data_IF_355742303145
#
_entry.id   IF_355742303145
#
_cell.length_a   1.000
_cell.length_b   1.000
_cell.length_c   1.000
_cell.angle_alpha   90.00
_cell.angle_beta   90.00
_cell.angle_gamma   90.00
#
_symmetry.space_group_name_H-M   'P 1'
#
loop_
_entity.id
_entity.type
_entity.pdbx_description
1 polymer ?
#
# COMPACT_ATOMS: atom_id res chain seq x y z
N UNK A 1 27.11 -21.90 -31.78
CA UNK A 1 25.96 -21.62 -31.04
C UNK A 1 25.93 -22.31 -29.47
N UNK A 2 26.05 -21.48 -28.78
CA UNK A 2 24.70 -20.23 -27.85
C UNK A 2 25.88 -18.79 -28.00
N UNK A 3 26.02 -17.76 -28.35
CA UNK A 3 26.40 -16.78 -27.80
C UNK A 3 25.45 -16.37 -26.63
N UNK A 4 25.75 -16.19 -24.95
CA UNK A 4 25.47 -15.45 -24.40
C UNK A 4 25.44 -14.23 -24.86
N UNK A 5 24.44 -13.10 -25.25
CA UNK A 5 24.17 -12.18 -25.63
C UNK A 5 24.39 -11.03 -23.80
N UNK A 6 25.73 -10.81 -23.18
CA UNK A 6 26.22 -9.97 -22.34
C UNK A 6 25.38 -8.37 -22.96
N UNK A 7 24.18 -8.12 -22.36
CA UNK A 7 23.23 -7.29 -21.75
C UNK A 7 24.12 -6.27 -20.98
N UNK A 8 24.91 -6.14 -20.92
CA UNK A 8 25.49 -4.61 -20.32
C UNK A 8 24.44 -3.32 -20.09
N UNK A 9 23.64 -3.14 -19.71
CA UNK A 9 22.09 -2.92 -19.94
C UNK A 9 21.74 -2.07 -18.32
N UNK A 10 21.44 -0.88 -18.07
CA UNK A 10 20.83 -0.23 -16.79
C UNK A 10 19.33 -0.10 -16.94
N UNK A 11 19.40 -1.51 -16.70
CA UNK A 11 17.92 -1.54 -16.51
C UNK A 11 16.45 -1.34 -15.73
N UNK A 12 16.83 0.20 -14.82
CA UNK A 12 16.74 0.64 -13.96
C UNK A 12 15.44 1.64 -14.34
N UNK A 13 15.66 2.54 -14.98
CA UNK A 13 14.50 3.41 -15.03
C UNK A 13 13.11 3.51 -15.07
N UNK A 14 12.12 2.52 -15.76
CA UNK A 14 10.83 2.14 -15.98
C UNK A 14 10.43 1.31 -14.66
N UNK A 15 11.35 0.16 -13.98
CA UNK A 15 11.69 -0.58 -12.98
C UNK A 15 11.05 0.58 -11.66
N UNK A 16 11.94 1.67 -11.78
CA UNK A 16 11.86 2.60 -10.82
C UNK A 16 10.83 3.24 -10.75
N UNK A 17 10.46 3.80 -11.98
CA UNK A 17 9.38 4.33 -12.36
C UNK A 17 8.00 3.87 -11.68
N UNK A 18 7.81 2.61 -11.42
CA UNK A 18 7.02 1.22 -11.35
C UNK A 18 7.20 1.59 -9.85
N UNK A 19 8.08 1.47 -9.19
CA UNK A 19 8.42 0.98 -7.98
C UNK A 19 8.31 2.32 -7.24
N UNK A 20 8.76 3.62 -7.72
CA UNK A 20 8.04 4.87 -7.24
C UNK A 20 6.14 5.18 -6.58
N UNK A 21 6.22 4.92 -8.22
CA UNK A 21 4.42 5.22 -8.66
C UNK A 21 3.51 4.05 -7.95
N UNK A 22 4.22 2.95 -7.74
CA UNK A 22 3.50 1.91 -7.03
C UNK A 22 3.33 1.65 -5.69
N UNK A 23 4.64 1.72 -4.91
CA UNK A 23 5.47 1.16 -4.64
C UNK A 23 6.07 2.16 -3.49
N UNK A 24 5.84 3.52 -3.65
CA UNK A 24 6.58 4.75 -3.04
C UNK A 24 7.88 4.39 -2.65
N UNK A 25 8.98 3.71 -3.11
CA UNK A 25 10.45 3.32 -2.82
C UNK A 25 10.89 4.17 -3.52
N UNK A 26 12.57 4.48 -2.71
CA UNK A 26 13.24 5.07 -2.78
C UNK A 26 14.20 4.92 -3.79
N UNK A 27 14.32 5.81 -5.18
CA UNK A 27 15.20 5.92 -6.41
C UNK A 27 16.37 7.01 -6.26
N UNK A 28 17.60 6.31 -6.82
CA UNK A 28 18.40 7.23 -6.94
C UNK A 28 18.38 8.59 -7.14
N UNK A 29 19.29 9.67 -7.43
CA UNK A 29 19.04 10.91 -7.14
C UNK A 29 19.18 11.29 -8.91
N UNK A 30 19.47 10.90 -9.39
CA UNK A 30 19.64 10.79 -11.24
C UNK A 30 18.51 10.59 -11.76
N UNK A 31 17.61 10.70 -11.55
CA UNK A 31 16.05 10.27 -11.67
C UNK A 31 14.72 10.92 -10.52
N UNK A 32 13.97 11.80 -11.17
CA UNK A 32 13.51 12.30 -10.20
C UNK A 32 11.73 11.99 -11.00
N UNK A 33 11.40 10.61 -10.79
CA UNK A 33 9.97 10.34 -10.85
C UNK A 33 9.23 10.83 -9.43
N UNK A 34 7.93 11.82 -9.51
CA UNK A 34 7.00 11.90 -8.75
C UNK A 34 5.70 11.57 -9.18
N UNK A 35 5.22 10.74 -8.27
CA UNK A 35 4.07 9.92 -8.72
C UNK A 35 3.18 10.63 -7.37
N UNK A 36 1.43 11.34 -7.92
CA UNK A 36 1.05 11.75 -6.90
C UNK A 36 -0.27 10.74 -6.84
N UNK A 37 -0.41 9.95 -6.33
CA UNK A 37 -1.95 9.01 -6.19
C UNK A 37 -3.66 9.70 -6.33
N UNK A 38 -3.21 10.89 -5.77
CA UNK A 38 -4.62 11.94 -5.45
C UNK A 38 -4.88 13.16 -6.87
N UNK A 39 -3.02 13.07 -7.35
CA UNK A 39 -3.29 13.79 -8.81
C UNK A 39 -3.60 13.04 -10.18
N UNK A 40 -3.15 11.65 -10.02
CA UNK A 40 -3.02 11.06 -10.99
C UNK A 40 -1.79 10.99 -12.00
N UNK A 41 -0.13 12.32 -10.99
CA UNK A 41 0.47 12.89 -12.24
C UNK A 41 1.85 12.08 -12.01
N UNK A 42 2.81 11.99 -12.80
CA UNK A 42 3.63 11.28 -12.94
C UNK A 42 4.38 12.58 -13.63
N UNK A 43 5.65 12.83 -13.02
CA UNK A 43 6.83 13.64 -13.56
C UNK A 43 7.66 13.18 -14.21
N UNK A 44 7.99 13.12 -15.32
CA UNK A 44 9.35 12.83 -15.83
C UNK A 44 10.82 13.55 -16.41
N UNK A 45 11.56 12.95 -15.74
CA UNK A 45 13.17 13.87 -16.43
C UNK A 45 13.23 13.25 -17.58
N UNK A 46 13.40 13.82 -18.48
CA UNK A 46 14.16 13.29 -19.58
C UNK A 46 15.50 13.50 -19.88
N UNK A 47 16.41 14.37 -19.36
CA UNK A 47 17.34 14.52 -19.22
C UNK A 47 18.59 13.26 -19.86
N UNK A 48 18.53 11.97 -19.21
CA UNK A 48 19.39 10.85 -19.44
C UNK A 48 19.44 10.35 -20.57
N UNK A 49 17.66 10.64 -21.74
CA UNK A 49 17.65 9.83 -22.72
C UNK A 49 18.49 10.34 -24.12
N UNK A 50 18.00 10.16 -25.28
CA UNK A 50 19.01 10.12 -26.23
C UNK A 50 18.04 10.68 -26.98
N UNK A 51 18.25 11.93 -27.89
CA UNK A 51 17.21 12.45 -28.78
C UNK A 51 16.21 11.60 -29.55
N UNK A 52 16.41 10.41 -29.82
CA UNK A 52 15.71 9.66 -30.20
C UNK A 52 14.41 8.62 -29.44
N UNK A 53 14.89 8.21 -28.54
CA UNK A 53 13.98 8.14 -27.40
C UNK A 53 13.15 8.99 -26.85
N UNK A 54 13.31 10.45 -26.80
CA UNK A 54 13.09 11.62 -26.03
C UNK A 54 11.51 11.31 -27.29
N UNK A 55 12.02 11.28 -28.70
CA UNK A 55 11.04 12.04 -29.88
C UNK A 55 9.93 10.50 -29.41
N UNK A 56 10.53 9.48 -29.13
CA UNK A 56 9.47 8.28 -29.10
C UNK A 56 9.11 8.04 -28.06
N UNK A 57 9.16 8.97 -27.04
CA UNK A 57 8.50 9.30 -25.76
C UNK A 57 7.25 9.87 -25.64
N UNK A 58 7.45 11.41 -26.88
CA UNK A 58 6.95 11.89 -26.57
C UNK A 58 5.57 11.28 -27.80
N UNK A 59 5.95 10.51 -28.76
CA UNK A 59 5.14 9.99 -29.89
C UNK A 59 3.83 9.21 -29.08
N UNK A 60 4.45 8.50 -28.14
CA UNK A 60 3.67 7.65 -26.97
C UNK A 60 2.74 8.22 -25.87
N UNK A 61 3.08 9.31 -26.06
CA UNK A 61 2.35 10.25 -24.51
C UNK A 61 1.40 11.38 -25.81
N UNK A 62 1.59 11.74 -26.17
CA UNK A 62 0.79 12.21 -27.27
C UNK A 62 -0.50 11.53 -28.07
N UNK A 63 -1.37 11.89 -27.37
CA UNK A 63 -2.98 11.41 -27.47
C UNK A 63 -3.91 11.40 -28.77
N UNK A 64 -2.52 12.31 -29.27
CA UNK A 64 -3.21 12.12 -31.48
C UNK A 64 -2.23 11.25 -32.63
N UNK A 65 -0.99 10.79 -31.33
CA UNK A 65 0.05 9.71 -32.39
C UNK A 65 -1.04 8.54 -32.80
N UNK A 66 -0.94 8.09 -33.74
CA UNK A 66 -0.99 6.26 -34.36
C UNK A 66 -0.53 5.49 -33.29
N UNK A 67 0.00 5.59 -32.76
CA UNK A 67 1.40 4.77 -32.51
C UNK A 67 0.39 4.53 -30.80
N UNK A 68 0.07 5.97 -30.08
CA UNK A 68 -0.40 6.14 -28.95
C UNK A 68 -1.85 5.05 -28.69
N UNK A 69 -2.74 5.62 -30.15
CA UNK A 69 -3.93 4.78 -29.72
C UNK A 69 -3.85 3.68 -30.23
N UNK A 70 -2.70 2.91 -31.23
CA UNK A 70 -2.80 1.69 -31.09
C UNK A 70 -2.48 0.75 -29.57
N UNK A 71 -1.30 1.53 -29.26
CA UNK A 71 -0.91 1.01 -27.45
C UNK A 71 -2.09 1.22 -26.35
N UNK A 72 -3.27 2.23 -27.00
CA UNK A 72 -4.47 2.03 -25.96
C UNK A 72 -5.12 0.89 -26.04
N UNK A 73 -5.29 0.55 -27.57
CA UNK A 73 -6.54 -0.25 -28.21
C UNK A 73 -5.92 -1.52 -27.30
N UNK A 74 -4.60 -2.23 -26.90
CA UNK A 74 -4.06 -3.46 -26.99
C UNK A 74 -3.59 -3.20 -25.58
N UNK A 75 -3.88 -2.04 -24.87
CA UNK A 75 -3.03 -1.88 -23.28
C UNK A 75 -4.52 -1.60 -22.46
N UNK A 76 -5.75 -1.07 -23.22
CA UNK A 76 -6.94 -0.54 -22.45
C UNK A 76 -6.08 0.67 -21.52
N UNK A 77 -5.25 0.67 -21.65
CA UNK A 77 -4.60 1.96 -20.43
C UNK A 77 -3.79 2.77 -21.28
N UNK A 78 -4.12 4.15 -20.79
CA UNK A 78 -3.10 5.30 -21.40
C UNK A 78 -2.58 6.01 -20.68
N UNK A 79 -1.50 6.38 -21.19
CA UNK A 79 -0.39 7.91 -20.33
C UNK A 79 -0.45 8.78 -21.22
N UNK A 80 -0.92 9.76 -20.60
CA UNK A 80 -1.56 10.94 -21.30
C UNK A 80 -0.26 12.40 -21.14
N UNK A 81 1.04 12.98 -21.56
CA UNK A 81 1.13 14.14 -21.94
C UNK A 81 0.54 15.43 -21.69
N UNK A 82 0.11 16.04 -20.54
CA UNK A 82 -0.45 17.52 -20.24
C UNK A 82 0.40 18.34 -21.49
N UNK A 83 -0.77 19.42 -22.08
CA UNK A 83 -0.01 19.79 -23.10
C UNK A 83 0.68 20.93 -22.73
N UNK A 84 -0.06 21.54 -21.17
CA UNK A 84 1.12 22.86 -20.53
C UNK A 84 2.83 21.96 -20.29
N UNK A 85 2.78 20.61 -20.55
CA UNK A 85 4.41 20.50 -20.36
C UNK A 85 5.43 20.15 -21.64
N UNK A 86 4.92 21.00 -22.48
CA UNK A 86 5.78 20.93 -23.71
C UNK A 86 7.40 21.37 -23.45
N UNK A 87 8.02 21.43 -22.05
CA UNK A 87 9.52 21.58 -21.94
C UNK A 87 10.28 20.51 -22.05
N UNK A 88 11.30 20.22 -23.09
CA UNK A 88 11.89 19.44 -24.00
C UNK A 88 12.52 18.11 -22.63
N UNK A 89 12.56 18.92 -21.50
CA UNK A 89 13.51 17.43 -20.43
C UNK A 89 12.55 17.53 -19.44
N UNK A 90 11.20 17.79 -19.18
CA UNK A 90 10.48 17.80 -18.12
C UNK A 90 8.79 17.58 -18.80
N UNK A 91 8.34 16.19 -18.69
CA UNK A 91 7.01 16.10 -18.99
C UNK A 91 6.19 15.85 -17.69
N UNK A 92 5.07 16.27 -17.64
CA UNK A 92 3.81 15.50 -16.81
C UNK A 92 2.97 14.77 -17.65
N UNK A 93 2.84 13.37 -17.07
CA UNK A 93 1.74 12.49 -17.69
C UNK A 93 0.92 12.40 -16.64
N UNK A 94 -0.23 11.90 -17.17
CA UNK A 94 -1.50 11.51 -16.73
C UNK A 94 -1.78 9.57 -17.10
N UNK A 95 -2.38 8.98 -15.83
CA UNK A 95 -3.13 7.91 -16.20
C UNK A 95 -3.90 8.15 -16.70
N UNK A 96 -4.64 8.06 -17.52
CA UNK A 96 -6.48 7.79 -18.12
C UNK A 96 -7.09 6.49 -18.20
N UNK A 97 -7.97 6.54 -17.68
CA UNK A 97 -8.76 5.18 -17.86
C UNK A 97 -9.09 4.68 -16.28
N UNK A 98 -8.69 5.62 -15.18
CA UNK A 98 -8.94 4.97 -14.13
C UNK A 98 -9.86 4.24 -13.51
N UNK A 99 -10.49 2.94 -13.27
CA UNK A 99 -11.70 2.41 -12.67
C UNK A 99 -12.17 3.63 -11.52
N UNK A 100 -13.12 3.91 -11.00
CA UNK A 100 -13.50 4.85 -10.19
C UNK A 100 -14.88 4.05 -9.14
N UNK A 101 -14.21 3.81 -7.56
CA UNK A 101 -15.24 3.09 -7.29
C UNK A 101 -15.67 3.48 -5.91
N UNK A 102 -16.61 4.25 -5.82
CA UNK A 102 -16.92 5.93 -4.85
C UNK A 102 -16.48 6.82 -5.16
N UNK A 103 -15.64 7.26 -3.99
CA UNK A 103 -14.62 8.61 -4.37
C UNK A 103 -12.73 8.03 -4.50
N UNK A 104 -12.47 6.68 -4.72
CA UNK A 104 -11.52 5.81 -4.92
C UNK A 104 -11.03 5.97 -6.32
N UNK A 105 -10.01 6.12 -6.81
CA UNK A 105 -9.35 5.37 -8.26
C UNK A 105 -9.09 3.74 -7.78
N UNK A 106 -9.25 2.85 -8.46
CA UNK A 106 -8.42 1.45 -8.40
C UNK A 106 -7.85 1.59 -9.45
N UNK A 107 -6.70 0.69 -8.72
CA UNK A 107 -5.42 0.62 -9.78
C UNK A 107 -5.76 -0.93 -10.12
N UNK A 108 -5.27 -1.22 -11.44
CA UNK A 108 -4.66 -3.00 -11.78
C UNK A 108 -3.58 -2.28 -11.88
N UNK A 109 -2.15 -2.57 -11.15
CA UNK A 109 -1.04 -2.67 -11.02
C UNK A 109 -0.09 -3.81 -11.15
N UNK A 110 -1.07 -4.68 -12.02
CA UNK A 110 -0.38 -6.22 -12.67
C UNK A 110 -0.60 -5.60 -13.97
N UNK A 111 -2.00 -5.05 -15.06
CA UNK A 111 -2.00 -4.61 -15.83
C UNK A 111 -0.62 -3.54 -16.01
N UNK A 112 -0.61 -2.05 -14.98
CA UNK A 112 -0.05 -1.49 -15.31
C UNK A 112 1.86 -1.45 -15.34
N UNK A 113 2.09 -2.53 -14.41
CA UNK A 113 3.13 -3.29 -14.60
C UNK A 113 3.66 -3.62 -15.89
N UNK A 114 2.50 -4.66 -17.07
CA UNK A 114 2.68 -4.88 -18.23
C UNK A 114 2.58 -4.10 -19.30
N UNK A 115 1.93 -2.95 -19.04
CA UNK A 115 1.65 -1.70 -19.96
C UNK A 115 3.14 -0.73 -19.77
N UNK A 116 4.14 -0.58 -19.06
CA UNK A 116 5.24 0.04 -18.99
C UNK A 116 5.72 -0.78 -19.32
N UNK A 117 6.14 -2.33 -18.85
CA UNK A 117 7.29 -3.14 -19.31
C UNK A 117 7.08 -2.55 -21.05
N UNK A 118 5.43 -2.58 -21.64
CA UNK A 118 5.73 -2.71 -23.40
C UNK A 118 6.25 -1.30 -23.47
N UNK A 119 5.22 0.15 -22.72
CA UNK A 119 5.89 1.08 -23.08
C UNK A 119 7.64 1.63 -23.14
N UNK A 120 8.51 0.97 -21.97
CA UNK A 120 9.86 0.49 -22.39
C UNK A 120 10.28 -0.55 -23.75
N UNK A 121 9.43 -1.22 -23.65
CA UNK A 121 9.98 -2.52 -24.62
C UNK A 121 10.56 -1.53 -26.33
N UNK A 122 9.22 -0.64 -26.10
CA UNK A 122 8.84 0.02 -27.33
C UNK A 122 9.55 1.22 -27.97
N UNK A 123 10.24 1.97 -26.62
CA UNK A 123 11.22 3.14 -26.36
C UNK A 123 12.24 2.76 -27.34
N UNK A 124 12.86 1.13 -26.19
CA UNK A 124 13.79 0.76 -27.48
C UNK A 124 13.91 0.03 -27.92
N UNK A 125 13.10 -0.01 -29.13
CA UNK A 125 13.42 -0.57 -30.23
C UNK A 125 12.84 0.37 -31.46
N UNK A 126 14.15 0.67 -31.87
CA UNK A 126 14.85 1.80 -32.82
C UNK A 126 13.59 1.15 -34.60
N UNK A 127 13.44 -0.16 -34.71
CA UNK A 127 13.34 -0.78 -35.10
C UNK A 127 11.60 -0.79 -35.45
N UNK A 128 10.61 -0.27 -34.73
CA UNK A 128 8.86 -0.44 -34.43
C UNK A 128 8.66 1.20 -34.81
N UNK A 129 8.54 1.66 -36.10
CA UNK A 129 7.70 2.70 -36.28
C UNK A 129 6.39 2.72 -36.87
N UNK A 130 5.50 3.52 -36.88
CA UNK A 130 4.19 3.63 -37.18
C UNK A 130 3.95 3.32 -38.35
N UNK A 131 5.11 3.07 -39.31
CA UNK A 131 5.15 2.88 -40.84
C UNK A 131 5.50 1.37 -41.17
N UNK A 132 6.13 0.67 -40.02
CA UNK A 132 6.47 -0.76 -39.96
C UNK A 132 5.96 -1.64 -39.10
N UNK A 133 4.88 -1.09 -38.74
CA UNK A 133 4.16 -1.73 -37.42
C UNK A 133 2.65 -1.91 -37.50
N UNK A 134 2.26 -3.29 -37.77
CA UNK A 134 0.55 -2.74 -37.74
C UNK A 134 0.24 -3.09 -36.13
N UNK A 135 -1.24 -3.56 -36.05
CA UNK A 135 -1.60 -3.80 -34.78
C UNK A 135 -1.67 -5.18 -34.34
N UNK A 136 -1.65 -6.28 -35.04
CA UNK A 136 -1.02 -7.41 -34.89
C UNK A 136 0.32 -7.33 -34.86
N UNK A 137 1.28 -7.04 -34.95
CA UNK A 137 2.56 -7.00 -34.43
C UNK A 137 2.64 -6.91 -33.05
N UNK A 138 2.37 -5.41 -32.61
CA UNK A 138 1.93 -4.73 -31.42
C UNK A 138 1.67 -5.64 -30.80
N UNK A 139 0.29 -6.06 -30.85
CA UNK A 139 -0.60 -7.44 -30.54
C UNK A 139 0.70 -8.04 -29.94
N UNK A 140 1.04 -9.28 -30.65
CA UNK A 140 1.92 -9.95 -30.48
C UNK A 140 3.22 -9.42 -29.62
N UNK A 141 3.87 -8.17 -29.65
CA UNK A 141 4.73 -8.16 -29.04
C UNK A 141 4.62 -7.77 -27.74
N UNK A 142 3.13 -7.58 -27.25
CA UNK A 142 2.88 -7.14 -26.27
C UNK A 142 2.47 -8.74 -25.32
N UNK A 143 1.63 -9.23 -26.40
CA UNK A 143 1.92 -10.89 -25.18
C UNK A 143 2.92 -11.09 -24.97
N UNK A 144 4.15 -11.34 -26.14
CA UNK A 144 5.45 -11.80 -25.74
C UNK A 144 6.10 -10.81 -23.72
N UNK A 145 5.56 -9.34 -24.00
CA UNK A 145 6.13 -9.17 -23.04
C UNK A 145 5.66 -9.35 -21.91
N UNK A 146 3.75 -9.52 -21.57
CA UNK A 146 2.85 -9.84 -20.81
C UNK A 146 2.95 -11.15 -19.72
N UNK A 147 3.66 -11.96 -21.07
CA UNK A 147 4.35 -13.71 -20.58
C UNK A 147 5.55 -13.82 -19.96
N UNK A 148 6.35 -12.90 -20.29
CA UNK A 148 8.16 -12.76 -19.36
C UNK A 148 7.64 -11.90 -17.66
N UNK A 149 7.03 -10.99 -17.97
CA UNK A 149 5.97 -10.59 -16.74
C UNK A 149 5.66 -11.18 -15.80
N UNK A 150 4.57 -11.89 -15.97
CA UNK A 150 3.60 -13.22 -16.18
C UNK A 150 4.80 -14.41 -15.70
N UNK A 151 6.05 -14.77 -16.12
CA UNK A 151 7.12 -15.41 -15.45
C UNK A 151 8.12 -15.08 -14.61
N UNK A 152 8.18 -13.48 -14.14
CA UNK A 152 8.90 -13.20 -13.58
C UNK A 152 7.86 -13.37 -11.88
N UNK A 153 6.93 -12.67 -12.46
CA UNK A 153 5.77 -12.75 -11.10
C UNK A 153 5.86 -14.26 -10.32
N UNK A 154 5.93 -15.14 -11.58
CA UNK A 154 5.77 -16.39 -10.69
C UNK A 154 7.03 -17.00 -10.05
N UNK A 155 8.22 -16.56 -10.59
CA UNK A 155 9.49 -16.72 -10.30
C UNK A 155 9.84 -16.26 -8.72
N UNK A 156 9.40 -14.97 -8.55
CA UNK A 156 8.86 -14.20 -7.41
C UNK A 156 8.24 -15.48 -6.39
N UNK A 157 7.38 -15.69 -6.93
CA UNK A 157 6.19 -16.78 -6.30
C UNK A 157 6.84 -18.10 -5.56
N UNK A 158 7.64 -18.51 -6.63
CA UNK A 158 8.69 -19.75 -6.55
C UNK A 158 9.19 -19.18 -5.31
N UNK A 159 10.67 -18.35 -5.36
CA UNK A 159 11.63 -17.96 -4.22
C UNK A 159 10.64 -17.44 -2.78
N UNK A 160 9.69 -16.80 -2.87
CA UNK A 160 8.65 -16.83 -1.82
C UNK A 160 8.47 -18.09 -0.91
N UNK A 161 7.93 -19.11 -1.78
CA UNK A 161 7.72 -20.61 -1.38
C UNK A 161 8.80 -21.36 -1.11
N UNK A 162 9.61 -21.05 -1.62
CA UNK A 162 10.92 -21.96 -1.37
C UNK A 162 11.87 -21.72 -0.46
N UNK A 163 12.19 -20.37 -0.44
CA UNK A 163 12.90 -19.76 -0.09
C UNK A 163 12.46 -18.86 1.38
N UNK A 164 11.88 -18.58 1.13
CA UNK A 164 11.43 -18.07 2.52
C UNK A 164 9.92 -18.57 3.45
N UNK A 165 9.21 -19.68 2.90
CA UNK A 165 8.41 -20.00 3.48
C UNK A 165 8.68 -21.68 3.36
N UNK A 166 10.14 -22.49 2.79
CA UNK A 166 11.02 -23.40 3.16
C UNK A 166 9.60 -24.47 2.49
N UNK A 167 8.85 -24.79 1.52
CA UNK A 167 8.22 -25.81 0.68
C UNK A 167 9.37 -26.37 -0.25
N UNK A 168 8.86 -27.38 -0.48
CA UNK A 168 10.05 -28.17 -1.87
C UNK A 168 9.38 -27.77 -2.92
N UNK A 169 10.23 -27.64 -3.77
CA UNK A 169 9.63 -27.06 -5.07
C UNK A 169 8.99 -28.22 -6.04
N UNK A 170 9.30 -29.72 -5.67
CA UNK A 170 8.60 -30.31 -6.56
C UNK A 170 6.69 -30.69 -6.06
N UNK A 171 6.56 -30.23 -5.02
CA UNK A 171 5.10 -29.92 -4.84
C UNK A 171 4.65 -28.82 -4.91
N UNK A 172 5.05 -27.55 -5.77
CA UNK A 172 4.44 -26.56 -6.10
C UNK A 172 4.07 -26.08 -7.23
N UNK A 173 2.87 -25.82 -7.88
CA UNK A 173 2.40 -25.44 -9.13
C UNK A 173 2.69 -24.34 -9.77
N UNK A 174 2.83 -23.94 -11.01
CA UNK A 174 3.15 -22.68 -11.52
C UNK A 174 1.98 -21.57 -11.68
N UNK A 175 0.50 -22.41 -10.72
CA UNK A 175 -0.22 -21.45 -10.76
C UNK A 175 -0.22 -21.03 -9.46
N UNK A 176 -0.10 -21.52 -8.25
CA UNK A 176 0.23 -21.25 -7.09
C UNK A 176 1.35 -20.23 -6.85
N UNK A 177 2.28 -20.53 -7.38
CA UNK A 177 3.46 -19.56 -7.38
C UNK A 177 3.06 -18.59 -7.83
N UNK A 178 2.38 -18.13 -9.17
CA UNK A 178 2.04 -16.80 -9.96
C UNK A 178 1.16 -16.21 -9.24
N UNK A 179 0.15 -16.77 -8.42
CA UNK A 179 -0.94 -16.36 -7.51
C UNK A 179 -0.40 -15.71 -5.92
N UNK A 180 0.47 -16.47 -5.30
CA UNK A 180 1.84 -16.06 -4.72
C UNK A 180 2.50 -14.99 -4.70
N UNK A 181 3.25 -14.80 -6.06
CA UNK A 181 3.81 -13.61 -6.41
C UNK A 181 2.93 -12.54 -6.89
N UNK A 182 1.34 -12.74 -7.21
CA UNK A 182 0.75 -11.97 -7.41
C UNK A 182 0.73 -10.46 -6.04
N UNK A 183 1.05 -11.40 -4.80
CA UNK A 183 0.92 -10.32 -3.68
C UNK A 183 0.89 -8.84 -3.40
N UNK A 184 2.40 -9.35 -4.86
CA UNK A 184 2.96 -8.03 -5.03
C UNK A 184 2.38 -6.81 -5.50
N UNK A 185 1.07 -6.70 -6.63
CA UNK A 185 0.22 -6.30 -6.77
C UNK A 185 -0.78 -5.67 -6.32
N UNK A 186 -0.96 -5.64 -5.09
CA UNK A 186 -2.43 -5.90 -3.97
C UNK A 186 -1.64 -5.21 -3.01
N UNK A 187 -2.84 -3.64 -2.57
CA UNK A 187 -2.32 -3.09 -1.33
C UNK A 187 -3.95 -3.51 -0.54
N UNK A 188 -3.35 -3.13 0.82
CA UNK A 188 -4.55 -2.46 1.73
C UNK A 188 -4.31 -1.38 2.56
N UNK A 189 -5.17 -0.37 2.36
CA UNK A 189 -5.04 1.01 3.53
C UNK A 189 -3.31 1.82 3.20
N UNK A 190 -2.69 1.41 1.43
CA UNK A 190 -1.92 1.94 1.25
C UNK A 190 -0.35 1.41 1.75
N UNK A 191 -0.40 0.05 2.11
CA UNK A 191 0.56 -1.10 2.02
C UNK A 191 0.20 -2.07 1.31
N UNK A 192 1.78 -2.01 0.68
CA UNK A 192 2.10 -3.95 0.12
C UNK A 192 1.51 -4.69 0.62
N UNK A 193 0.53 -5.54 -0.34
CA UNK A 193 0.18 -6.52 0.16
C UNK A 193 1.34 -7.74 1.06
N UNK A 194 2.57 -8.25 -0.13
CA UNK A 194 3.59 -8.89 -0.01
C UNK A 194 4.05 -7.96 0.99
N UNK A 195 4.48 -7.12 1.26
CA UNK A 195 5.21 -6.30 2.35
C UNK A 195 4.54 -6.78 3.96
N UNK A 196 3.32 -6.39 4.08
CA UNK A 196 2.78 -6.75 5.02
C UNK A 196 2.42 -8.36 5.09
N UNK A 197 2.61 -9.30 4.27
CA UNK A 197 2.72 -10.65 4.72
C UNK A 197 4.04 -10.89 4.73
N UNK A 198 4.99 -10.38 4.74
CA UNK A 198 6.55 -10.90 5.09
C UNK A 198 6.54 -10.29 6.69
N UNK A 199 5.98 -8.73 6.71
CA UNK A 199 6.30 -8.56 8.06
C UNK A 199 5.70 -9.04 9.06
N UNK A 200 4.47 -9.54 8.96
CA UNK A 200 3.18 -10.33 10.43
C UNK A 200 4.12 -11.93 9.86
N UNK A 201 4.33 -12.43 9.40
CA UNK A 201 5.20 -13.74 8.64
C UNK A 201 6.58 -13.86 9.64
N UNK A 202 7.12 -12.70 9.91
CA UNK A 202 8.22 -12.75 10.55
C UNK A 202 8.21 -12.15 11.93
N UNK A 203 7.33 -11.65 12.32
CA UNK A 203 6.74 -10.88 13.67
C UNK A 203 5.94 -12.72 14.42
N UNK A 204 5.62 -12.90 13.64
CA UNK A 204 4.68 -14.67 14.26
C UNK A 204 5.83 -15.19 14.41
N UNK A 205 6.98 -15.74 13.31
CA UNK A 205 7.90 -16.81 13.88
C UNK A 205 8.66 -16.43 15.02
N UNK A 206 9.43 -15.21 14.79
CA UNK A 206 9.65 -14.65 16.33
C UNK A 206 8.86 -15.04 17.32
N UNK A 207 7.61 -14.36 17.50
CA UNK A 207 7.05 -14.62 18.76
C UNK A 207 6.75 -16.19 19.25
N UNK A 208 6.46 -17.09 17.83
CA UNK A 208 6.47 -18.22 18.30
C UNK A 208 7.18 -18.91 19.20
N UNK A 209 8.64 -18.58 18.52
CA UNK A 209 9.73 -19.00 19.40
C UNK A 209 9.75 -18.42 20.61
N UNK A 210 9.42 -17.38 20.70
CA UNK A 210 9.93 -16.84 22.06
C UNK A 210 8.41 -18.02 23.14
N UNK A 211 7.77 -18.50 22.47
CA UNK A 211 6.81 -19.37 23.20
C UNK A 211 6.61 -20.94 23.19
N UNK A 212 8.13 -21.25 22.55
CA UNK A 212 8.53 -22.50 22.17
C UNK A 212 7.53 -23.24 21.46
N UNK A 213 6.95 -22.11 20.44
CA UNK A 213 5.94 -22.99 19.22
C UNK A 213 6.94 -23.09 18.24
N UNK A 214 6.21 -24.04 17.20
CA UNK A 214 7.34 -24.13 15.88
C UNK A 214 7.79 -22.71 14.90
N UNK A 215 8.29 -22.18 14.91
CA UNK A 215 8.60 -20.76 13.98
C UNK A 215 8.22 -20.83 12.90
N UNK A 216 8.29 -21.94 11.73
CA UNK A 216 8.09 -21.94 10.50
C UNK A 216 6.38 -22.31 10.29
N UNK A 217 5.89 -22.95 10.72
CA UNK A 217 4.64 -23.05 11.05
C UNK A 217 3.56 -21.85 11.40
N UNK A 218 4.15 -21.10 12.32
CA UNK A 218 3.87 -19.28 12.27
C UNK A 218 3.82 -18.57 11.32
N UNK A 219 5.21 -18.83 10.63
CA UNK A 219 5.59 -18.21 9.30
C UNK A 219 4.48 -18.57 7.77
N UNK A 220 4.65 -19.73 7.98
CA UNK A 220 3.48 -20.00 7.46
C UNK A 220 1.90 -19.52 7.67
N UNK A 221 1.73 -19.77 8.52
CA UNK A 221 -0.05 -19.34 8.94
C UNK A 221 0.05 -18.34 9.08
N UNK A 222 0.91 -16.91 9.05
CA UNK A 222 0.75 -15.72 8.77
C UNK A 222 0.99 -15.16 7.67
N UNK A 223 1.69 -16.16 6.82
CA UNK A 223 2.32 -15.72 5.35
C UNK A 223 0.92 -15.32 4.77
N UNK A 224 0.12 -16.44 4.63
CA UNK A 224 -1.50 -16.91 3.78
C UNK A 224 -2.75 -16.22 4.33
N UNK A 225 -2.66 -15.33 5.97
CA UNK A 225 -3.99 -15.25 6.11
C UNK A 225 -4.59 -14.58 5.39
N UNK A 226 -4.47 -13.49 4.36
CA UNK A 226 -4.78 -12.53 3.63
C UNK A 226 -4.66 -12.97 2.36
N UNK A 227 -3.79 -13.93 1.54
CA UNK A 227 -3.82 -14.80 0.68
C UNK A 227 -4.81 -14.47 -0.41
N UNK A 228 -6.33 -14.99 0.04
CA UNK A 228 -7.37 -14.45 -0.90
C UNK A 228 -7.43 -13.23 -1.71
N UNK A 229 -7.23 -12.53 -0.78
CA UNK A 229 -6.84 -10.80 -2.02
C UNK A 229 -6.65 -11.03 -3.11
N UNK A 230 -5.84 -11.69 -4.31
CA UNK A 230 -5.60 -11.71 -4.63
C UNK A 230 -6.09 -12.46 -5.60
N UNK A 231 -7.35 -13.31 -5.42
CA UNK A 231 -8.30 -13.39 -6.82
C UNK A 231 -9.84 -12.66 -6.86
N UNK A 232 -9.98 -12.22 -5.45
CA UNK A 232 -11.45 -11.32 -5.86
C UNK A 232 -12.42 -12.14 -6.36
N UNK A 233 -12.43 -13.65 -6.50
CA UNK A 233 -13.81 -14.23 -6.89
C UNK A 233 -15.08 -14.13 -6.09
N UNK A 234 -14.88 -13.86 -4.78
CA UNK A 234 -15.49 -13.91 -3.54
C UNK A 234 -15.96 -12.10 -3.22
N UNK A 235 -17.34 -11.77 -2.76
CA UNK A 235 -16.77 -10.56 -2.56
C UNK A 235 -15.85 -10.56 -0.79
N UNK A 236 -15.30 -11.57 -0.10
CA UNK A 236 -14.57 -12.09 0.89
C UNK A 236 -13.99 -12.86 1.13
N UNK A 237 -12.37 -11.71 0.99
CA UNK A 237 -11.23 -12.45 0.86
C UNK A 237 -11.13 -13.42 1.58
N UNK A 238 -10.96 -13.83 2.86
CA UNK A 238 -11.74 -15.04 3.82
C UNK A 238 -12.23 -15.90 2.94
N UNK A 239 -12.83 -16.16 2.53
CA UNK A 239 -13.30 -17.36 1.78
C UNK A 239 -12.42 -17.76 0.40
N UNK A 240 -12.21 -16.69 -0.41
CA UNK A 240 -11.14 -16.88 -1.26
C UNK A 240 -10.19 -17.09 -0.65
N UNK A 241 -9.44 -17.60 0.44
CA UNK A 241 -8.32 -17.72 0.89
C UNK A 241 -8.62 -19.03 1.03
N UNK A 242 -9.54 -19.49 1.87
CA UNK A 242 -9.73 -20.20 2.06
C UNK A 242 -10.50 -21.51 1.24
N UNK A 243 -10.74 -21.10 -0.21
CA UNK A 243 -10.88 -21.84 -1.88
C UNK A 243 -9.31 -21.73 -1.86
N UNK A 244 -8.63 -21.24 -1.89
CA UNK A 244 -7.15 -21.02 -1.92
C UNK A 244 -6.65 -22.25 -1.44
N UNK A 245 -6.50 -22.51 -0.20
CA UNK A 245 -5.72 -23.02 0.72
C UNK A 245 -5.86 -24.25 0.40
N UNK A 246 -7.45 -24.78 0.62
CA UNK A 246 -7.73 -25.96 0.01
C UNK A 246 -7.28 -26.56 -1.22
N UNK A 247 -7.65 -25.42 -2.54
CA UNK A 247 -6.98 -25.78 -3.23
C UNK A 247 -5.79 -26.12 -3.97
N UNK A 248 -4.52 -25.79 -3.75
CA UNK A 248 -3.37 -26.53 -2.88
C UNK A 248 -2.94 -26.98 -1.80
N UNK A 249 -3.85 -27.81 -1.47
CA UNK A 249 -3.68 -28.36 0.07
C UNK A 249 -2.82 -28.27 1.22
N UNK A 250 -3.11 -27.29 1.18
CA UNK A 250 -2.41 -26.23 2.73
C UNK A 250 -2.75 -26.67 3.64
N UNK A 251 -1.84 -26.71 4.74
CA UNK A 251 -1.60 -27.67 6.38
C UNK A 251 -3.24 -26.97 6.85
N UNK A 252 -4.19 -27.76 7.66
CA UNK A 252 -5.39 -27.17 8.12
C UNK A 252 -4.84 -26.13 8.78
N UNK A 253 -4.02 -26.06 9.68
CA UNK A 253 -3.77 -25.48 10.50
C UNK A 253 -3.57 -23.18 10.12
N UNK A 254 -3.55 -23.49 8.82
CA UNK A 254 -3.07 -22.60 7.72
C UNK A 254 -4.45 -22.15 7.27
N UNK A 255 -5.15 -23.18 6.80
CA UNK A 255 -6.73 -22.72 6.49
C UNK A 255 -7.64 -22.32 8.04
N UNK A 256 -7.24 -22.77 8.59
CA UNK A 256 -8.17 -22.10 9.82
C UNK A 256 -7.44 -20.66 10.56
N UNK A 257 -6.30 -20.81 10.40
CA UNK A 257 -6.09 -19.33 10.24
C UNK A 257 -6.54 -18.16 9.60
N UNK A 258 -6.48 -18.74 7.85
CA UNK A 258 -7.28 -18.05 6.86
C UNK A 258 -8.71 -17.75 7.45
N UNK A 259 -9.87 -19.12 7.62
CA UNK A 259 -11.02 -18.52 8.15
C UNK A 259 -11.11 -17.88 9.27
N UNK A 260 -10.45 -17.97 10.59
CA UNK A 260 -10.61 -17.53 11.91
C UNK A 260 -9.67 -15.86 12.04
N UNK A 261 -8.82 -15.49 11.10
CA UNK A 261 -8.52 -13.82 11.29
C UNK A 261 -8.95 -12.62 11.10
N UNK A 262 -9.62 -12.77 10.70
CA UNK A 262 -10.90 -11.22 11.12
C UNK A 262 -12.60 -11.77 12.15
N UNK A 263 -12.63 -13.28 12.24
CA UNK A 263 -13.88 -13.88 13.15
C UNK A 263 -12.90 -13.79 14.29
N UNK A 264 -14.69 -13.93 15.39
CA UNK A 264 -14.04 -14.13 16.77
C UNK A 264 -14.64 -15.05 17.35
N UNK A 265 -14.91 -16.36 16.42
CA UNK A 265 -14.39 -18.13 16.91
C UNK A 265 -12.83 -18.45 16.92
N UNK A 266 -12.95 -18.41 17.85
CA UNK A 266 -11.72 -18.93 18.58
C UNK A 266 -11.99 -20.54 18.18
N UNK A 267 -10.28 -21.17 17.48
CA UNK A 267 -9.81 -22.39 17.69
C UNK A 267 -8.97 -22.37 18.49
N UNK A 268 -9.33 -23.10 19.88
CA UNK A 268 -8.15 -23.33 20.89
C UNK A 268 -7.51 -23.94 20.67
N UNK A 269 -7.37 -24.87 19.94
CA UNK A 269 -6.20 -25.90 18.95
C UNK A 269 -5.28 -25.27 18.00
N UNK A 270 -5.62 -24.17 18.05
CA UNK A 270 -4.54 -23.61 16.82
C UNK A 270 -4.02 -22.49 16.91
N UNK A 271 -2.75 -22.73 18.21
CA UNK A 271 -1.95 -21.43 18.64
C UNK A 271 -1.56 -20.03 17.53
N UNK A 272 -1.07 -20.66 16.26
CA UNK A 272 -1.00 -20.13 14.80
C UNK A 272 -1.99 -18.87 14.56
N UNK A 273 -3.09 -19.12 14.68
CA UNK A 273 -4.25 -18.47 14.48
C UNK A 273 -4.21 -16.99 15.23
N UNK A 274 -4.06 -17.58 16.46
CA UNK A 274 -3.76 -16.24 17.80
C UNK A 274 -2.72 -15.32 17.82
N UNK A 275 -1.24 -16.10 17.23
CA UNK A 275 -0.04 -15.47 17.08
C UNK A 275 -0.32 -14.44 15.64
N UNK A 276 -0.75 -14.99 14.78
CA UNK A 276 -0.69 -13.94 13.45
C UNK A 276 -2.19 -13.25 13.55
N UNK A 277 -2.95 -12.99 14.47
CA UNK A 277 -3.77 -11.98 14.71
C UNK A 277 -3.38 -10.91 15.43
N UNK A 278 -2.07 -11.14 16.64
CA UNK A 278 -1.63 -10.50 17.24
C UNK A 278 -0.56 -9.82 16.68
N UNK A 279 -0.08 -10.41 15.40
CA UNK A 279 0.95 -9.83 14.82
C UNK A 279 0.16 -8.64 13.68
N UNK A 280 -1.28 -9.32 13.14
CA UNK A 280 -1.67 -8.53 12.28
C UNK A 280 -1.71 -7.05 13.06
N UNK A 281 -2.47 -7.34 13.54
CA UNK A 281 -2.97 -6.58 14.55
C UNK A 281 -1.71 -5.02 15.00
N UNK A 282 -0.77 -5.56 15.56
CA UNK A 282 0.58 -4.89 15.92
C UNK A 282 1.07 -4.38 14.54
N UNK A 283 0.86 -5.04 13.62
CA UNK A 283 1.88 -4.27 12.02
C UNK A 283 0.89 -3.78 11.89
N UNK A 284 -0.73 -3.61 11.96
CA UNK A 284 -1.61 -2.56 11.30
C UNK A 284 -1.38 -0.96 12.40
N UNK A 285 -0.85 -1.37 13.72
CA UNK A 285 -0.89 -0.47 14.64
C UNK A 285 0.17 0.52 14.57
N UNK A 286 1.05 0.23 13.80
CA UNK A 286 2.68 1.04 13.37
C UNK A 286 2.21 2.32 13.10
N UNK A 287 2.88 3.31 14.11
CA UNK A 287 3.07 4.81 13.59
C UNK A 287 3.76 4.80 11.96
N UNK A 288 2.42 5.27 10.95
CA UNK A 288 3.21 5.32 9.42
C UNK A 288 3.40 4.26 8.49
N UNK A 289 2.65 2.68 8.87
CA UNK A 289 2.02 2.04 8.53
C UNK A 289 1.00 2.11 7.09
N UNK A 290 0.24 2.78 8.02
CA UNK A 290 -0.99 3.38 7.01
C UNK A 290 -1.24 5.23 6.89
N UNK A 291 -0.09 5.65 6.00
CA UNK A 291 -0.36 6.82 5.67
C UNK A 291 -1.55 7.85 5.74
N UNK A 292 -2.39 7.10 5.12
CA UNK A 292 -4.11 7.83 5.01
C UNK A 292 -4.52 7.43 6.38
N UNK A 293 -4.28 6.85 7.05
CA UNK A 293 -4.84 6.31 8.62
C UNK A 293 -4.32 7.81 9.18
N UNK A 294 -3.00 8.14 9.19
CA UNK A 294 -2.62 9.32 9.78
C UNK A 294 -3.28 10.31 9.54
N UNK A 295 -2.95 10.79 8.20
CA UNK A 295 -3.87 12.01 7.82
C UNK A 295 -5.33 12.00 7.95
N UNK A 296 -6.01 10.67 8.34
CA UNK A 296 -7.68 10.94 8.76
C UNK A 296 -7.52 10.93 10.27
N UNK A 297 -6.08 10.39 10.47
CA UNK A 297 -6.10 10.59 12.15
C UNK A 297 -5.73 11.82 12.88
N UNK A 298 -5.22 12.96 12.00
CA UNK A 298 -4.83 14.20 11.84
C UNK A 298 -6.10 14.85 11.85
N UNK A 299 -6.45 14.99 10.65
CA UNK A 299 -8.00 15.66 10.63
C UNK A 299 -9.04 15.03 11.97
N UNK A 300 -9.22 14.05 12.01
CA UNK A 300 -10.16 13.44 13.45
C UNK A 300 -9.81 14.40 14.78
N UNK A 301 -8.81 14.23 14.85
CA UNK A 301 -7.78 14.84 16.34
C UNK A 301 -8.04 16.39 16.05
N UNK A 302 -7.73 17.10 15.04
CA UNK A 302 -8.21 18.71 14.67
C UNK A 302 -9.75 18.73 15.14
N UNK A 303 -10.49 18.22 14.36
CA UNK A 303 -11.75 18.68 14.76
C UNK A 303 -12.39 18.68 16.10
N UNK A 304 -11.79 17.28 16.52
CA UNK A 304 -12.08 17.28 18.23
C UNK A 304 -11.52 17.96 18.78
N UNK A 305 -10.05 19.01 18.45
CA UNK A 305 -9.63 19.95 19.01
C UNK A 305 -10.17 21.09 18.88
N UNK A 306 -10.61 21.66 17.74
CA UNK A 306 -11.52 22.51 17.31
C UNK A 306 -12.99 22.70 18.42
N UNK A 307 -13.98 21.45 18.74
CA UNK A 307 -14.62 21.12 19.09
C UNK A 307 -14.49 21.78 20.94
N UNK A 308 -13.72 20.79 20.90
CA UNK A 308 -13.44 20.61 22.47
C UNK A 308 -13.02 22.09 23.14
N UNK A 309 -11.81 22.74 22.36
CA UNK A 309 -11.13 24.26 22.45
C UNK A 309 -12.39 25.13 22.93
N UNK A 310 -13.74 24.92 22.19
CA UNK A 310 -14.91 25.80 22.81
C UNK A 310 -15.15 25.60 24.43
N UNK A 311 -14.85 24.85 25.06
CA UNK A 311 -14.84 24.72 26.23
C UNK A 311 -13.24 25.86 26.68
N UNK A 312 -14.12 27.12 27.70
CA UNK A 312 -13.38 28.27 28.01
C UNK A 312 -12.26 27.72 29.32
N UNK A 313 -12.83 26.50 30.31
CA UNK A 313 -12.07 26.07 31.61
C UNK A 313 -10.68 25.13 30.90
N UNK A 314 -11.10 25.08 29.60
CA UNK A 314 -9.39 24.56 29.04
C UNK A 314 -8.58 25.43 28.39
N UNK A 315 -7.28 24.78 28.57
CA UNK A 315 -5.61 25.53 28.49
C UNK A 315 -5.00 24.93 27.40
N UNK A 316 -4.98 23.51 27.13
CA UNK A 316 -4.49 22.69 25.87
C UNK A 316 -5.18 21.10 26.13
N UNK A 317 -5.12 20.91 25.01
CA UNK A 317 -5.20 19.23 24.61
C UNK A 317 -4.47 18.55 23.93
N UNK A 318 -3.60 17.63 24.04
CA UNK A 318 -2.53 16.90 24.07
C UNK A 318 -3.28 15.85 23.75
N UNK A 319 -3.20 15.32 22.21
CA UNK A 319 -3.64 13.70 21.96
C UNK A 319 -2.22 12.79 21.61
N UNK A 320 -2.68 11.26 22.27
CA UNK A 320 -1.57 10.70 22.83
C UNK A 320 -2.55 9.44 21.89
N UNK A 321 -1.70 8.39 21.60
CA UNK A 321 -1.56 6.84 20.99
C UNK A 321 -2.53 7.22 19.69
N UNK A 322 -1.98 7.72 18.54
CA UNK A 322 -2.96 8.23 17.46
C UNK A 322 -4.10 8.83 18.24
N UNK A 323 -4.32 9.30 19.07
CA UNK A 323 -5.66 10.11 19.42
C UNK A 323 -6.96 9.31 20.16
N UNK A 324 -6.37 8.17 20.35
CA UNK A 324 -7.03 7.10 21.28
C UNK A 324 -7.33 8.04 23.14
N UNK A 325 -6.33 8.60 23.45
CA UNK A 325 -5.98 8.84 24.98
C UNK A 325 -5.71 10.54 24.55
N UNK A 326 -6.97 11.68 24.92
CA UNK A 326 -6.94 12.54 24.93
C UNK A 326 -6.73 13.46 26.55
N UNK A 327 -5.51 13.75 26.15
CA UNK A 327 -5.05 14.73 27.77
C UNK A 327 -5.55 16.17 27.65
N UNK A 328 -6.24 16.37 28.75
CA UNK A 328 -7.47 17.97 28.54
C UNK A 328 -6.33 18.70 29.97
N UNK A 329 -6.13 19.56 29.34
CA UNK A 329 -5.31 20.70 30.90
C UNK A 329 -6.26 21.39 30.99
N UNK A 330 -6.71 21.96 32.46
CA UNK A 330 -7.50 22.69 32.63
C UNK A 330 -6.87 24.11 33.06
N UNK A 331 -7.65 25.28 33.08
CA UNK A 331 -7.22 26.56 33.57
C UNK A 331 -7.50 26.44 35.36
N UNK A 332 -6.41 26.90 35.89
CA UNK A 332 -6.73 26.89 37.58
C UNK A 332 -7.74 27.92 37.70
N UNK A 333 -7.70 28.88 37.16
CA UNK A 333 -8.45 30.25 37.01
C UNK A 333 -9.99 30.23 36.98
N UNK A 334 -10.32 29.76 36.01
CA UNK A 334 -11.71 29.38 35.49
C UNK A 334 -12.25 28.08 36.03
N UNK A 335 -11.78 27.04 36.71
CA UNK A 335 -12.14 25.56 36.79
C UNK A 335 -12.42 25.10 38.35
N UNK A 336 -13.55 24.74 38.99
CA UNK A 336 -13.80 24.46 40.09
C UNK A 336 -14.10 23.16 40.35
N UNK A 337 -13.73 22.16 41.01
CA UNK A 337 -13.74 20.90 40.90
C UNK A 337 -15.11 20.47 41.35
N UNK A 338 -16.07 20.76 42.06
CA UNK A 338 -17.43 21.21 41.90
C UNK A 338 -17.75 21.03 40.36
N UNK A 339 -17.38 21.00 39.31
CA UNK A 339 -17.87 21.37 38.09
C UNK A 339 -17.42 20.56 37.34
N UNK A 340 -16.22 19.28 38.10
CA UNK A 340 -15.75 18.25 37.18
C UNK A 340 -16.71 17.42 36.62
N UNK A 341 -17.75 16.78 37.02
CA UNK A 341 -19.21 15.85 36.80
C UNK A 341 -19.50 16.61 35.54
N UNK A 342 -19.71 17.57 35.68
CA UNK A 342 -21.05 17.92 34.38
C UNK A 342 -19.58 18.63 33.28
N UNK A 343 -18.22 18.96 33.68
CA UNK A 343 -17.59 19.05 32.62
C UNK A 343 -17.16 17.66 31.84
N UNK A 344 -17.24 16.40 32.33
CA UNK A 344 -17.12 14.89 31.46
C UNK A 344 -18.73 15.11 31.16
N UNK A 345 -19.67 15.09 31.43
CA UNK A 345 -20.85 15.13 30.79
C UNK A 345 -20.48 15.85 29.60
N UNK A 346 -20.30 16.95 29.56
CA UNK A 346 -20.28 18.29 28.69
C UNK A 346 -19.59 17.83 27.16
N UNK A 347 -18.21 17.44 27.61
CA UNK A 347 -17.16 16.73 26.54
C UNK A 347 -17.63 15.56 26.26
N UNK A 348 -18.29 14.69 27.14
CA UNK A 348 -18.73 13.49 26.57
C UNK A 348 -19.99 13.84 25.26
N UNK A 349 -21.09 14.33 25.64
CA UNK A 349 -22.20 15.33 25.38
C UNK A 349 -21.44 16.25 23.87
N UNK A 350 -20.50 16.60 23.44
CA UNK A 350 -19.82 17.38 22.34
C UNK A 350 -19.55 16.31 21.17
N UNK A 351 -18.71 15.13 22.01
CA UNK A 351 -18.19 14.05 21.20
C UNK A 351 -19.09 13.01 20.82
N UNK A 352 -20.11 13.16 21.40
CA UNK A 352 -21.28 12.18 20.94
C UNK A 352 -21.93 12.80 19.72
N UNK A 353 -22.33 13.89 19.69
CA UNK A 353 -22.74 15.32 18.83
C UNK A 353 -22.18 15.34 17.87
N UNK A 354 -20.55 15.10 17.42
CA UNK A 354 -19.79 15.25 16.61
C UNK A 354 -19.82 14.29 15.22
N UNK A 355 -19.70 14.88 14.41
CA UNK A 355 -20.10 14.26 12.91
C UNK A 355 -18.72 13.68 12.93
N UNK A 356 -17.59 12.65 13.32
CA UNK A 356 -16.52 12.33 13.33
C UNK A 356 -16.72 11.20 12.10
N UNK A 357 -16.23 11.01 11.36
CA UNK A 357 -15.99 9.95 9.84
C UNK A 357 -15.61 8.73 10.75
N UNK A 358 -14.95 8.12 11.95
CA UNK A 358 -14.81 7.15 12.77
C UNK A 358 -14.67 7.57 14.14
N UNK A 359 -15.64 6.94 15.10
CA UNK A 359 -15.52 6.90 16.55
C UNK A 359 -15.09 5.81 17.13
N UNK A 360 -14.68 6.11 18.31
CA UNK A 360 -13.29 5.42 19.21
C UNK A 360 -14.06 5.08 20.60
N UNK A 361 -13.38 4.43 21.33
CA UNK A 361 -13.61 4.32 22.63
C UNK A 361 -12.53 5.46 22.71
N UNK A 362 -12.80 6.41 23.03
CA UNK A 362 -11.65 7.85 23.77
C UNK A 362 -11.52 7.20 25.50
N UNK A 363 -10.35 7.55 25.84
CA UNK A 363 -9.47 7.83 27.26
C UNK A 363 -9.59 9.25 27.34
N UNK A 364 -10.07 9.65 28.59
CA UNK A 364 -9.96 10.87 28.66
C UNK A 364 -8.51 11.49 29.89
N UNK A 365 -7.95 11.98 30.01
CA UNK A 365 -7.20 12.46 31.07
C UNK A 365 -7.35 13.97 31.47
N UNK A 366 -8.05 14.04 32.18
CA UNK A 366 -8.19 15.79 33.17
C UNK A 366 -6.68 16.23 33.71
N UNK A 367 -6.27 17.05 33.45
CA UNK A 367 -5.33 17.68 34.62
C UNK A 367 -5.40 19.19 34.75
N UNK A 368 -5.08 19.56 36.04
CA UNK A 368 -4.85 20.88 36.59
C UNK A 368 -3.63 20.74 37.28
N UNK A 369 -2.93 21.73 36.66
CA UNK A 369 -1.57 22.02 36.93
C UNK A 369 -1.62 23.52 37.58
N UNK A 370 -1.09 23.77 38.89
CA UNK A 370 -0.76 24.64 39.65
C UNK A 370 0.23 25.34 40.11
N UNK A 371 0.46 26.60 39.34
CA UNK A 371 1.81 27.06 39.65
C UNK A 371 2.00 28.77 40.31
N UNK A 372 2.63 28.70 41.22
CA UNK A 372 2.49 30.07 41.96
C UNK A 372 3.92 30.27 42.51
N UNK A 373 4.56 31.57 42.67
CA UNK A 373 5.81 31.56 43.10
C UNK A 373 5.42 32.90 43.84
N UNK A 374 6.01 32.73 45.27
CA UNK A 374 6.26 33.94 45.97
C UNK A 374 7.33 34.38 46.44
N UNK A 375 7.87 35.57 46.61
CA UNK A 375 9.04 35.92 46.77
C UNK A 375 8.91 36.58 48.43
N UNK A 376 9.90 36.08 48.79
CA UNK A 376 10.01 36.69 50.82
C UNK A 376 10.26 37.89 50.47
N UNK A 377 9.32 38.98 50.80
CA UNK A 377 10.00 40.29 51.26
C UNK A 377 10.06 40.30 52.91
N UNK A 378 12.03 40.28 53.04
CA UNK A 378 12.31 40.94 53.77
C UNK A 378 14.07 40.83 54.10
N UNK A 379 14.45 41.83 53.38
CA UNK A 379 15.68 42.10 53.77
C UNK A 379 16.26 43.73 53.49
#
# INVERSE_FOLDING_TARGET
MTQEKNFNFDHFLFEKFILKSVYNLKIDSAFSAHFSPAKKRIQLNLTVFSAQEKKKIQELLDPKSQLAQLVYKITNSKMVMLEESRNRDSLTVFIDHLYKEGSKFKFDFEKMEFTTAFYHALINNPNLTVESTTESDLLDYYYTIAQNQKGLTRDLGYKLLTEFLEYERKDLSDEWAYLVGKTKYFYSYNQNLLEHLLEVSILSANFAFQLNLNPLKAKRAAFFHDIGKVTGQYSDHVLDGVALAKKFHLDSYIVETIEGHHNYEYSESNPFLVITRAMDKLSAGRLGARPLQLEKTQERNDKIKALLSQIEELSKLEFLAGGHIIKIFLKPESFQWSNLEELKKRISSMLRNAELKYQYNYQFILRLEYSDSFLLNDY
#
